data_IF_875431873764
#
_entry.id   IF_875431873764
#
_cell.length_a   1.000
_cell.length_b   1.000
_cell.length_c   1.000
_cell.angle_alpha   90.00
_cell.angle_beta   90.00
_cell.angle_gamma   90.00
#
_symmetry.space_group_name_H-M   'P 1'
#
loop_
_entity.id
_entity.type
_entity.pdbx_description
1 polymer ?
#
# COMPACT_ATOMS: atom_id res chain seq x y z
N UNK A 1 58.00 1.24 -33.00
CA UNK A 1 57.14 2.09 -32.91
C UNK A 1 55.84 1.40 -31.98
N UNK A 2 55.65 1.25 -30.93
CA UNK A 2 54.70 0.74 -29.88
C UNK A 2 53.85 1.00 -29.55
N UNK A 3 52.70 0.60 -30.26
CA UNK A 3 51.25 1.12 -29.90
C UNK A 3 50.70 0.06 -28.39
N UNK A 4 50.57 0.83 -27.45
CA UNK A 4 49.98 0.62 -26.07
C UNK A 4 48.45 0.77 -26.52
N UNK A 5 48.23 -0.71 -26.47
CA UNK A 5 45.87 -0.31 -26.22
C UNK A 5 46.34 -0.19 -24.72
N UNK A 6 45.42 0.82 -24.45
CA UNK A 6 44.61 0.72 -22.89
C UNK A 6 43.37 0.19 -23.21
N UNK A 7 43.54 -0.91 -22.26
CA UNK A 7 41.87 -1.72 -22.01
C UNK A 7 41.46 -0.61 -20.47
N UNK A 8 39.81 -0.15 -21.58
CA UNK A 8 39.50 0.67 -20.32
C UNK A 8 38.68 -1.01 -19.38
N UNK A 9 38.56 -1.14 -18.37
CA UNK A 9 37.61 -2.19 -17.81
C UNK A 9 36.41 -1.10 -16.98
N UNK A 10 35.17 -1.26 -17.70
CA UNK A 10 33.97 -1.29 -17.84
C UNK A 10 33.79 -1.78 -15.91
N UNK A 11 33.69 -1.12 -14.80
CA UNK A 11 32.92 -2.10 -13.43
C UNK A 11 31.66 -1.37 -13.84
N UNK A 12 30.80 -2.34 -14.35
CA UNK A 12 29.04 -2.54 -14.46
C UNK A 12 28.99 -2.21 -12.81
N UNK A 13 28.18 -1.36 -12.10
CA UNK A 13 27.90 -1.57 -10.61
C UNK A 13 26.30 -1.54 -11.00
N UNK A 14 26.19 -2.76 -10.41
CA UNK A 14 24.76 -3.74 -10.70
C UNK A 14 23.72 -3.06 -9.17
N UNK A 15 23.30 -1.91 -9.49
CA UNK A 15 22.46 -1.38 -8.77
C UNK A 15 21.24 -2.53 -8.22
N UNK A 16 21.61 -3.17 -7.35
CA UNK A 16 20.54 -4.06 -6.28
C UNK A 16 19.55 -3.05 -5.94
N UNK A 17 18.72 -3.33 -7.36
CA UNK A 17 16.67 -3.49 -6.71
C UNK A 17 16.68 -3.60 -4.74
N UNK A 18 16.13 -3.20 -4.19
CA UNK A 18 15.13 -3.64 -3.02
C UNK A 18 14.50 -4.52 -3.42
N UNK A 19 14.38 -5.79 -2.82
CA UNK A 19 13.59 -6.92 -3.10
C UNK A 19 12.53 -6.25 -2.00
N UNK A 20 11.70 -5.81 -3.26
CA UNK A 20 9.66 -5.79 -2.82
C UNK A 20 9.27 -7.20 -2.28
N UNK A 21 8.94 -6.66 -1.17
CA UNK A 21 8.56 -8.23 -0.66
C UNK A 21 7.25 -9.25 -1.41
N UNK A 22 8.00 -10.01 -2.01
CA UNK A 22 7.43 -10.41 -2.96
C UNK A 22 6.00 -10.96 -2.57
N UNK A 23 4.93 -10.78 -2.62
CA UNK A 23 3.37 -10.94 -2.77
C UNK A 23 3.11 -12.17 -2.96
N UNK A 24 2.50 -13.06 -2.00
CA UNK A 24 2.56 -14.58 -2.42
C UNK A 24 1.28 -14.85 -3.43
N UNK A 25 2.01 -15.19 -4.58
CA UNK A 25 1.45 -14.84 -5.51
C UNK A 25 -0.63 -16.24 -4.64
N UNK A 26 -0.35 -16.63 -4.12
CA UNK A 26 -1.55 -17.90 -3.18
C UNK A 26 -2.32 -16.33 -2.58
N UNK A 27 -1.81 -15.48 -1.87
CA UNK A 27 -2.74 -14.46 -0.79
C UNK A 27 -3.35 -13.48 -1.75
N UNK A 28 -3.95 -13.69 -1.95
CA UNK A 28 -4.69 -12.42 -3.41
C UNK A 28 -5.99 -11.88 -3.04
N UNK A 29 -6.88 -12.64 -2.57
CA UNK A 29 -8.24 -12.58 -1.53
C UNK A 29 -8.69 -11.53 -0.86
N UNK A 30 -9.13 -10.58 -1.73
CA UNK A 30 -9.80 -9.48 -1.50
C UNK A 30 -10.37 -9.01 -0.05
N UNK A 31 -11.20 -10.21 0.60
CA UNK A 31 -11.81 -10.16 1.82
C UNK A 31 -10.68 -10.25 2.76
N UNK A 32 -9.40 -10.84 2.82
CA UNK A 32 -8.66 -11.08 3.48
C UNK A 32 -7.23 -10.76 3.93
N UNK A 33 -7.10 -9.97 5.19
CA UNK A 33 -6.06 -8.77 5.04
C UNK A 33 -4.83 -9.68 5.60
N UNK A 34 -3.76 -9.09 5.06
CA UNK A 34 -2.41 -10.02 5.42
C UNK A 34 -1.81 -9.25 6.39
N UNK A 35 -1.55 -9.28 7.61
CA UNK A 35 -1.43 -8.45 8.73
C UNK A 35 0.08 -8.12 8.59
N UNK A 36 1.01 -8.87 7.96
CA UNK A 36 2.84 -9.11 7.45
C UNK A 36 3.01 -8.04 7.38
N UNK A 37 1.74 -7.54 5.66
CA UNK A 37 2.15 -6.12 4.76
C UNK A 37 1.99 -4.70 5.87
N UNK A 38 1.34 -4.66 6.73
CA UNK A 38 0.28 -3.67 7.48
C UNK A 38 0.98 -3.46 9.08
N UNK A 39 1.60 -4.61 9.16
CA UNK A 39 1.92 -4.11 10.80
C UNK A 39 3.16 -4.76 11.36
N UNK A 40 4.32 -3.89 11.78
CA UNK A 40 5.82 -4.44 11.63
C UNK A 40 6.11 -5.09 12.44
N UNK A 41 4.73 -5.95 13.38
CA UNK A 41 5.34 -6.66 14.56
C UNK A 41 4.62 -7.55 14.23
N UNK A 42 4.61 -8.98 14.29
CA UNK A 42 3.51 -10.10 14.65
C UNK A 42 2.75 -9.70 15.72
N UNK A 43 1.38 -10.41 15.48
CA UNK A 43 0.65 -9.83 16.67
C UNK A 43 0.67 -11.57 17.02
N UNK A 44 0.95 -11.36 18.73
CA UNK A 44 0.96 -12.59 19.29
C UNK A 44 -0.82 -12.62 19.97
N UNK A 45 -1.58 -13.94 19.85
CA UNK A 45 -2.76 -13.91 20.45
C UNK A 45 -2.62 -15.34 21.26
N UNK A 46 -3.35 -15.49 22.34
CA UNK A 46 -3.75 -16.71 23.50
C UNK A 46 -4.52 -17.05 23.34
N UNK A 47 -5.08 -18.20 23.40
CA UNK A 47 -6.58 -19.59 22.70
C UNK A 47 -6.66 -19.73 24.05
N UNK A 48 -8.40 -19.07 24.45
CA UNK A 48 -8.68 -19.36 25.61
C UNK A 48 -9.46 -20.83 25.92
N UNK A 49 -9.99 -20.92 24.29
CA UNK A 49 -10.72 -21.65 24.34
C UNK A 49 -10.33 -23.19 23.16
N UNK A 50 -10.48 -24.94 23.33
CA UNK A 50 -10.28 -25.31 22.38
C UNK A 50 -10.90 -24.84 21.24
N UNK A 51 -10.68 -24.71 20.03
CA UNK A 51 -11.18 -24.55 18.51
C UNK A 51 -10.50 -25.37 17.46
N UNK A 52 -11.87 -25.31 16.50
CA UNK A 52 -11.61 -26.23 15.44
C UNK A 52 -10.72 -25.22 14.73
N UNK A 53 -9.81 -25.71 13.98
CA UNK A 53 -8.32 -25.03 12.98
C UNK A 53 -8.97 -25.49 11.85
N UNK A 54 -9.78 -24.75 10.58
CA UNK A 54 -9.82 -24.81 9.07
C UNK A 54 -8.86 -24.62 8.25
N UNK A 55 -8.90 -25.49 7.34
CA UNK A 55 -8.12 -24.73 5.93
C UNK A 55 -8.67 -23.99 5.14
N UNK A 56 -9.76 -23.46 4.78
CA UNK A 56 -10.26 -22.42 4.45
C UNK A 56 -10.87 -21.53 5.53
N UNK A 57 -11.30 -20.02 4.83
CA UNK A 57 -11.86 -18.70 5.48
C UNK A 57 -13.39 -19.44 5.94
N UNK A 58 -14.12 -20.03 5.03
CA UNK A 58 -15.56 -20.63 5.12
C UNK A 58 -15.67 -21.65 5.91
N UNK A 59 -14.56 -22.25 6.86
CA UNK A 59 -15.38 -23.74 7.65
C UNK A 59 -15.17 -25.16 7.00
N UNK A 60 -14.83 -24.98 5.57
CA UNK A 60 -15.78 -26.61 5.35
C UNK A 60 -14.82 -27.49 5.75
N UNK A 61 -13.24 -26.85 5.22
CA UNK A 61 -12.17 -28.26 5.80
C UNK A 61 -11.70 -28.27 7.07
N UNK A 62 -11.97 -29.24 7.91
CA UNK A 62 -11.48 -29.25 9.49
C UNK A 62 -10.26 -29.63 9.28
N UNK A 63 -9.14 -29.21 9.77
CA UNK A 63 -7.40 -29.34 9.86
C UNK A 63 -7.24 -30.18 11.14
N UNK A 64 -8.19 -30.06 12.34
CA UNK A 64 -7.92 -30.67 13.84
C UNK A 64 -8.86 -29.46 14.68
N UNK A 65 -8.03 -29.77 15.81
CA UNK A 65 -8.50 -28.81 16.81
C UNK A 65 -7.25 -28.19 17.63
N UNK A 66 -7.40 -26.68 18.37
CA UNK A 66 -6.24 -25.86 18.63
C UNK A 66 -6.73 -25.76 20.24
N UNK A 67 -5.71 -26.25 20.61
CA UNK A 67 -5.65 -26.65 22.46
C UNK A 67 -5.66 -25.08 22.59
N UNK A 68 -6.49 -24.75 23.84
CA UNK A 68 -6.40 -23.91 25.28
C UNK A 68 -4.79 -23.68 25.63
N UNK A 69 -4.56 -22.46 26.09
CA UNK A 69 -3.70 -21.56 26.55
C UNK A 69 -2.36 -21.98 25.01
N UNK A 70 -2.53 -22.02 24.33
CA UNK A 70 -1.42 -21.58 23.41
C UNK A 70 -1.68 -20.10 22.91
N UNK A 71 0.09 -20.25 22.90
CA UNK A 71 0.21 -18.78 22.12
C UNK A 71 0.43 -18.84 20.54
N UNK A 72 -0.26 -18.24 19.51
CA UNK A 72 -0.08 -18.51 18.51
C UNK A 72 -0.17 -17.14 17.80
N UNK A 73 0.91 -16.59 16.23
CA UNK A 73 1.05 -15.88 15.51
C UNK A 73 -0.62 -15.62 14.63
N UNK A 74 -1.20 -14.57 14.83
CA UNK A 74 -2.20 -13.93 13.65
C UNK A 74 -1.26 -13.42 12.04
N UNK A 75 -1.46 -13.94 11.25
CA UNK A 75 -0.77 -13.95 10.08
C UNK A 75 -1.68 -13.31 8.62
N UNK A 76 -2.99 -13.34 8.96
CA UNK A 76 -4.36 -13.11 8.36
C UNK A 76 -5.83 -13.07 8.74
N UNK A 77 -6.35 -11.93 8.73
CA UNK A 77 -7.64 -11.99 8.91
C UNK A 77 -8.59 -11.28 8.17
N UNK A 78 -10.09 -12.09 8.39
CA UNK A 78 -11.12 -11.35 7.84
C UNK A 78 -12.07 -10.96 9.34
N UNK A 79 -13.32 -10.73 8.92
CA UNK A 79 -14.26 -10.15 9.72
C UNK A 79 -14.97 -11.49 10.97
N UNK A 80 -14.49 -12.53 10.11
CA UNK A 80 -15.44 -14.04 11.00
C UNK A 80 -14.39 -14.85 11.22
N UNK A 81 -12.95 -14.95 10.39
CA UNK A 81 -12.15 -16.01 10.59
C UNK A 81 -10.54 -15.10 10.66
N UNK A 82 -9.92 -15.54 11.76
CA UNK A 82 -8.45 -15.53 11.71
C UNK A 82 -7.62 -16.79 11.27
N UNK A 83 -6.54 -15.88 10.21
CA UNK A 83 -5.32 -17.32 10.17
C UNK A 83 -4.18 -17.20 11.29
N UNK A 84 -4.64 -18.41 11.60
CA UNK A 84 -2.91 -18.40 12.73
C UNK A 84 -2.09 -19.82 12.25
N UNK A 85 -1.19 -19.33 12.94
CA UNK A 85 -0.04 -20.42 13.14
C UNK A 85 0.03 -21.25 14.28
N UNK A 86 -0.59 -22.42 14.30
CA UNK A 86 -0.78 -23.49 15.81
C UNK A 86 -0.06 -24.35 15.65
N UNK A 87 0.16 -24.81 16.82
CA UNK A 87 0.81 -26.67 16.88
C UNK A 87 -0.84 -27.36 17.33
N UNK A 88 -0.72 -28.22 16.49
CA UNK A 88 -2.01 -29.27 17.00
C UNK A 88 -1.06 -30.77 16.68
N UNK A 89 -1.49 -31.99 17.40
CA UNK A 89 -0.92 -33.12 17.43
C UNK A 89 0.50 -33.51 16.82
N UNK A 90 1.10 -32.31 17.52
CA UNK A 90 3.10 -32.14 17.57
C UNK A 90 3.24 -31.60 16.02
N UNK A 91 2.16 -31.55 15.46
CA UNK A 91 2.85 -30.55 13.85
C UNK A 91 2.37 -29.55 13.98
N UNK A 92 2.67 -28.30 13.22
CA UNK A 92 2.50 -26.68 13.11
C UNK A 92 1.36 -26.57 11.84
N UNK A 93 0.36 -26.41 12.40
CA UNK A 93 -0.79 -26.33 11.29
C UNK A 93 -0.77 -24.41 11.18
N UNK A 94 -0.99 -24.32 10.28
CA UNK A 94 -1.54 -23.21 9.46
C UNK A 94 -2.64 -23.16 9.35
N UNK A 95 -3.79 -22.09 9.70
CA UNK A 95 -5.43 -22.31 9.47
C UNK A 95 -6.21 -21.34 10.11
N UNK A 96 -7.34 -21.05 9.85
CA UNK A 96 -8.89 -20.56 9.75
C UNK A 96 -9.29 -20.84 11.27
N UNK A 97 -9.50 -20.45 12.40
CA UNK A 97 -10.17 -19.82 13.66
C UNK A 97 -10.80 -18.92 13.80
N UNK A 98 -12.02 -19.68 14.38
CA UNK A 98 -13.31 -17.76 14.66
C UNK A 98 -12.61 -17.11 16.41
N UNK A 99 -12.73 -15.86 15.66
CA UNK A 99 -12.38 -14.94 16.67
C UNK A 99 -12.71 -15.30 18.03
N UNK A 100 -13.82 -16.18 18.54
CA UNK A 100 -14.19 -16.25 19.95
C UNK A 100 -13.17 -17.11 20.33
N UNK A 101 -12.31 -18.02 19.53
CA UNK A 101 -11.12 -18.70 20.72
C UNK A 101 -10.18 -18.26 20.90
N UNK A 102 -9.91 -16.50 21.15
CA UNK A 102 -8.73 -15.94 20.71
C UNK A 102 -9.58 -14.52 22.19
N UNK A 103 -7.85 -15.01 23.39
CA UNK A 103 -8.04 -13.34 24.13
C UNK A 103 -6.35 -12.83 24.04
N UNK A 104 -6.50 -11.64 23.84
CA UNK A 104 -5.17 -10.47 23.88
C UNK A 104 -5.50 -10.09 25.42
N UNK A 105 -4.04 -10.03 25.70
CA UNK A 105 -3.70 -9.20 27.25
C UNK A 105 -4.65 -8.03 27.78
N UNK A 106 -4.54 -6.79 26.41
CA UNK A 106 -5.42 -5.90 26.35
C UNK A 106 -7.24 -6.02 26.09
N UNK A 107 -7.77 -5.83 26.64
CA UNK A 107 -9.27 -5.94 26.66
C UNK A 107 -9.73 -5.10 25.84
N UNK A 108 -9.28 -3.98 24.55
CA UNK A 108 -9.86 -3.36 23.37
C UNK A 108 -8.93 -4.04 22.25
N UNK A 109 -7.87 -5.18 22.28
CA UNK A 109 -6.84 -5.77 21.09
C UNK A 109 -8.65 -6.15 20.30
N UNK A 110 -9.53 -6.78 20.20
CA UNK A 110 -10.03 -7.40 19.92
C UNK A 110 -11.22 -6.18 18.79
N UNK A 111 -11.77 -5.19 19.55
CA UNK A 111 -11.89 -4.45 18.85
C UNK A 111 -10.76 -2.95 17.94
N UNK A 112 -9.62 -3.20 18.37
CA UNK A 112 -8.99 -2.50 17.43
C UNK A 112 -8.45 -3.26 16.46
N UNK A 113 -8.53 -4.87 16.11
CA UNK A 113 -8.79 -5.31 15.28
C UNK A 113 -9.40 -5.13 14.10
N UNK A 114 -11.06 -5.30 14.23
CA UNK A 114 -12.41 -5.24 13.90
C UNK A 114 -12.08 -3.52 13.33
N UNK A 115 -11.67 -2.50 13.97
CA UNK A 115 -10.91 -1.28 13.66
C UNK A 115 -10.23 -1.15 12.57
N UNK A 116 -8.92 -1.76 12.42
CA UNK A 116 -7.79 -2.21 11.30
C UNK A 116 -8.31 -3.21 10.45
N UNK A 117 -9.23 -4.16 10.45
CA UNK A 117 -9.86 -4.48 9.37
C UNK A 117 -10.80 -3.45 8.40
N UNK A 118 -12.00 -2.63 9.05
CA UNK A 118 -12.80 -1.66 8.32
C UNK A 118 -12.10 -1.01 7.78
N UNK A 119 -10.85 -0.46 8.57
CA UNK A 119 -10.45 0.78 7.68
C UNK A 119 -8.96 -0.55 6.20
N UNK A 120 -8.56 -1.21 6.69
CA UNK A 120 -7.74 -1.69 5.35
C UNK A 120 -8.52 -1.88 4.24
N UNK A 121 -10.03 -2.19 4.68
CA UNK A 121 -10.95 -2.67 3.08
C UNK A 121 -10.98 -1.08 3.01
N UNK A 122 -11.45 0.09 3.98
CA UNK A 122 -11.59 1.65 3.33
C UNK A 122 -10.09 1.63 2.51
N UNK A 123 -9.27 1.61 2.52
CA UNK A 123 -7.93 1.87 1.96
C UNK A 123 -7.63 1.26 0.59
N UNK A 124 -7.89 -0.23 1.12
CA UNK A 124 -7.53 -0.94 -0.41
C UNK A 124 -8.79 -0.44 -1.70
N UNK A 125 -9.93 -0.40 -1.34
CA UNK A 125 -10.63 0.75 -1.87
C UNK A 125 -10.04 2.00 -2.68
N UNK A 126 -9.73 2.72 -1.54
CA UNK A 126 -9.31 4.16 -2.23
C UNK A 126 -7.90 3.98 -2.72
N UNK A 127 -7.40 2.87 -2.84
CA UNK A 127 -6.06 2.91 -3.68
C UNK A 127 -6.46 2.25 -4.67
N UNK A 128 -7.39 1.18 -4.92
CA UNK A 128 -8.00 1.06 -6.39
C UNK A 128 -8.66 1.91 -7.14
N UNK A 129 -9.20 3.25 -6.54
CA UNK A 129 -10.15 4.24 -7.06
C UNK A 129 -8.64 5.27 -7.59
N UNK A 130 -7.62 5.14 -6.89
CA UNK A 130 -6.72 5.98 -7.00
C UNK A 130 -6.75 7.52 -6.42
N UNK A 131 -7.26 7.11 -5.19
CA UNK A 131 -7.98 8.57 -4.37
C UNK A 131 -7.18 8.65 -2.99
N UNK A 132 -6.55 10.10 -2.55
CA UNK A 132 -5.95 10.20 -0.84
C UNK A 132 -7.49 10.35 -0.31
N UNK A 133 -6.99 9.97 0.76
CA UNK A 133 -7.72 10.44 1.79
C UNK A 133 -6.86 10.75 3.34
N UNK A 134 -7.57 11.36 3.84
CA UNK A 134 -7.28 12.06 5.76
C UNK A 134 -7.17 10.79 6.40
N UNK A 135 -6.18 10.31 6.93
CA UNK A 135 -5.96 9.81 7.58
C UNK A 135 -5.12 8.43 7.10
N UNK A 136 -5.01 8.66 5.80
CA UNK A 136 -3.83 7.15 5.19
C UNK A 136 -2.17 7.58 5.59
N UNK A 137 -1.22 6.61 5.59
CA UNK A 137 -0.10 6.68 5.56
C UNK A 137 0.43 7.32 4.28
N UNK A 138 2.01 7.51 4.40
CA UNK A 138 2.71 8.11 3.19
C UNK A 138 2.86 7.26 2.40
N UNK A 139 2.91 6.13 3.19
CA UNK A 139 2.90 4.80 1.75
C UNK A 139 2.02 4.37 1.05
N UNK A 140 0.44 4.29 1.99
CA UNK A 140 -1.13 4.00 1.34
C UNK A 140 -1.05 5.14 0.23
N UNK A 141 -0.88 6.22 0.40
CA UNK A 141 -1.03 7.68 -0.80
C UNK A 141 -0.05 7.24 -1.57
N UNK A 142 0.77 6.63 -1.67
CA UNK A 142 2.22 6.95 -2.66
C UNK A 142 1.46 4.89 -3.24
N UNK A 143 0.72 4.15 -2.92
CA UNK A 143 0.24 3.10 -3.69
C UNK A 143 -0.88 3.55 -4.38
N UNK A 144 -2.08 4.61 -3.56
CA UNK A 144 -2.79 5.30 -4.52
C UNK A 144 -2.66 6.10 -5.84
N UNK A 145 -1.59 6.69 -5.90
CA UNK A 145 -1.15 8.05 -6.52
C UNK A 145 0.02 8.05 -7.27
N UNK A 146 0.87 6.75 -6.69
CA UNK A 146 1.94 6.64 -7.40
C UNK A 146 3.09 7.72 -6.87
N UNK A 147 4.08 7.81 -7.64
CA UNK A 147 5.27 8.59 -7.66
C UNK A 147 4.67 9.94 -7.43
N UNK A 148 5.18 10.84 -6.41
CA UNK A 148 4.91 12.37 -6.11
C UNK A 148 5.52 13.10 -7.30
N UNK A 149 4.98 14.18 -7.68
CA UNK A 149 5.81 15.07 -8.55
C UNK A 149 7.14 15.84 -7.92
N UNK A 150 6.44 16.54 -6.57
CA UNK A 150 7.64 17.55 -5.99
C UNK A 150 6.97 16.88 -4.33
N UNK A 151 8.35 16.94 -4.13
CA UNK A 151 8.40 16.68 -2.40
C UNK A 151 8.91 17.41 -1.37
N UNK A 152 8.40 18.14 -0.54
CA UNK A 152 8.69 18.93 0.70
C UNK A 152 9.04 17.93 2.22
N UNK A 153 10.18 18.45 2.61
CA UNK A 153 10.06 17.46 3.92
C UNK A 153 10.57 18.29 5.13
N UNK A 154 10.16 18.60 6.30
CA UNK A 154 10.36 19.47 7.00
C UNK A 154 10.21 18.77 8.58
N UNK A 155 11.48 18.67 9.09
CA UNK A 155 11.34 18.39 10.80
C UNK A 155 11.83 19.57 11.55
N UNK A 156 11.00 19.09 12.04
CA UNK A 156 11.21 20.13 13.75
C UNK A 156 10.88 19.23 14.78
N UNK A 157 11.04 20.12 16.31
CA UNK A 157 11.05 19.25 17.35
C UNK A 157 9.91 19.17 18.07
N UNK A 158 8.68 19.03 17.22
CA UNK A 158 7.56 19.22 17.29
C UNK A 158 6.70 17.69 16.71
N UNK A 159 7.51 17.34 15.87
CA UNK A 159 7.14 15.99 14.54
C UNK A 159 7.91 17.08 12.91
N UNK A 160 7.72 15.33 12.05
CA UNK A 160 8.10 15.21 11.18
C UNK A 160 6.40 15.84 10.29
N UNK A 161 7.18 16.98 9.36
CA UNK A 161 5.60 17.16 8.44
C UNK A 161 6.28 17.16 6.59
N UNK A 162 5.55 16.82 6.30
CA UNK A 162 5.87 16.84 5.06
C UNK A 162 4.82 17.40 4.04
N UNK A 163 5.21 17.76 2.79
CA UNK A 163 4.13 18.07 1.97
C UNK A 163 4.49 17.83 0.16
N UNK A 164 3.99 16.82 -0.29
CA UNK A 164 3.74 16.24 -1.24
C UNK A 164 2.71 16.97 -2.72
N UNK A 165 2.88 16.92 -3.31
CA UNK A 165 2.05 17.42 -5.04
C UNK A 165 2.24 16.68 -5.71
N UNK A 166 1.24 16.00 -6.40
CA UNK A 166 1.10 15.27 -7.99
C UNK A 166 0.53 16.35 -8.85
N UNK A 167 1.45 16.39 -9.83
CA UNK A 167 1.05 17.41 -11.02
C UNK A 167 0.52 17.07 -12.21
N UNK A 168 -0.48 16.74 -12.37
CA UNK A 168 -0.84 15.88 -14.03
C UNK A 168 -0.93 17.24 -15.21
N UNK A 169 0.36 16.80 -16.26
CA UNK A 169 0.14 17.54 -16.91
C UNK A 169 -0.44 16.91 -18.41
N UNK A 170 -0.56 17.62 -19.35
CA UNK A 170 -1.02 17.28 -20.57
C UNK A 170 -0.40 17.65 -21.75
N UNK A 171 0.13 16.85 -22.71
CA UNK A 171 1.00 17.83 -23.70
C UNK A 171 0.33 17.79 -24.63
N UNK A 172 0.22 19.45 -25.26
CA UNK A 172 -0.70 19.42 -26.21
C UNK A 172 0.33 19.76 -27.48
N UNK A 173 0.48 18.75 -28.55
CA UNK A 173 0.79 19.12 -30.03
C UNK A 173 0.26 19.95 -30.87
N UNK A 174 0.99 21.11 -31.32
CA UNK A 174 1.12 22.49 -32.04
C UNK A 174 1.55 21.79 -33.69
N UNK A 175 0.81 21.96 -34.60
CA UNK A 175 1.11 21.58 -35.80
C UNK A 175 1.01 22.82 -36.35
N UNK A 176 1.83 23.21 -37.70
CA UNK A 176 2.46 23.87 -38.63
C UNK A 176 1.41 23.33 -39.99
N UNK A 177 0.82 23.71 -41.35
CA UNK A 177 0.99 23.38 -42.17
C UNK A 177 1.95 24.44 -43.09
N UNK A 178 2.60 23.47 -43.49
CA UNK A 178 3.99 23.58 -44.27
C UNK A 178 3.67 23.48 -46.30
N UNK A 179 3.62 24.06 -47.03
CA UNK A 179 3.44 24.14 -48.48
C UNK A 179 5.20 23.00 -48.81
N UNK A 180 4.80 22.25 -49.63
CA UNK A 180 6.14 21.75 -50.16
C UNK A 180 6.84 22.40 -51.24
N UNK A 181 7.94 23.13 -51.40
CA UNK A 181 7.92 24.17 -52.61
C UNK A 181 8.02 23.37 -54.20
N UNK A 182 8.16 22.35 -53.84
CA UNK A 182 8.64 21.56 -55.22
C UNK A 182 7.40 20.77 -55.98
N UNK A 183 6.39 20.46 -54.97
CA UNK A 183 5.43 19.67 -55.23
C UNK A 183 3.95 20.50 -55.19
N UNK A 184 4.16 21.79 -54.00
CA UNK A 184 3.20 22.76 -53.89
C UNK A 184 2.08 21.81 -52.77
N UNK A 185 2.35 20.60 -52.38
CA UNK A 185 1.32 20.11 -51.56
C UNK A 185 1.73 20.46 -50.14
N UNK A 186 0.50 20.57 -49.16
CA UNK A 186 0.77 20.92 -48.02
C UNK A 186 0.88 19.88 -46.99
N UNK A 187 1.69 19.70 -45.87
CA UNK A 187 1.80 18.31 -44.88
C UNK A 187 1.90 19.11 -43.76
N UNK A 188 1.28 18.71 -42.85
CA UNK A 188 1.76 18.79 -41.68
C UNK A 188 2.53 18.96 -40.79
N UNK A 189 3.26 19.68 -40.33
CA UNK A 189 4.68 19.28 -39.28
C UNK A 189 4.38 19.97 -37.68
N UNK A 190 4.75 19.08 -37.50
CA UNK A 190 5.00 19.21 -35.88
C UNK A 190 5.86 20.55 -35.82
N UNK A 191 5.44 21.37 -34.96
CA UNK A 191 6.09 22.82 -34.33
C UNK A 191 6.44 22.43 -33.03
N UNK A 192 6.04 22.20 -32.19
CA UNK A 192 6.30 22.37 -30.95
C UNK A 192 5.22 21.63 -29.70
N UNK A 193 5.62 21.11 -29.41
CA UNK A 193 4.92 20.74 -27.85
C UNK A 193 4.62 21.60 -26.57
N UNK A 194 3.46 21.71 -26.32
CA UNK A 194 3.26 22.80 -24.84
C UNK A 194 2.88 21.77 -23.83
N UNK A 195 3.23 21.97 -22.35
CA UNK A 195 2.85 21.14 -21.50
C UNK A 195 1.96 22.18 -21.08
N UNK A 196 0.95 21.78 -20.32
CA UNK A 196 0.00 22.76 -19.87
C UNK A 196 -0.23 21.45 -18.27
N UNK A 197 -0.16 22.47 -17.43
CA UNK A 197 -0.97 21.80 -15.95
C UNK A 197 -2.56 21.40 -15.99
N UNK A 198 -2.88 20.40 -15.80
CA UNK A 198 -4.63 19.93 -16.22
C UNK A 198 -5.34 19.74 -14.86
N UNK A 199 -4.16 19.54 -13.48
CA UNK A 199 -4.50 19.42 -12.20
C UNK A 199 -3.96 19.03 -11.46
N UNK A 200 -3.69 19.47 -9.78
CA UNK A 200 -3.09 19.35 -9.13
C UNK A 200 -3.79 19.12 -7.59
N UNK A 201 -2.66 18.01 -7.21
CA UNK A 201 -3.27 17.59 -5.78
C UNK A 201 -2.19 17.47 -4.91
N UNK A 202 -2.31 18.59 -3.71
CA UNK A 202 -1.65 18.54 -2.92
C UNK A 202 -1.95 18.16 -1.32
N UNK A 203 -0.80 16.96 -0.89
CA UNK A 203 -1.47 16.13 0.05
C UNK A 203 0.01 16.72 1.26
N UNK A 204 -0.60 16.97 2.52
CA UNK A 204 0.16 17.45 3.38
C UNK A 204 0.42 16.25 4.57
N UNK A 205 1.38 15.78 5.29
CA UNK A 205 1.68 14.75 6.29
C UNK A 205 2.25 15.55 7.40
N UNK A 206 1.50 15.09 8.51
CA UNK A 206 2.15 14.93 10.06
C UNK A 206 2.60 13.60 10.49
N UNK A 207 3.74 13.25 10.90
CA UNK A 207 4.12 12.00 11.41
C UNK A 207 3.62 10.87 10.83
N UNK A 208 3.87 11.14 9.34
CA UNK A 208 3.49 9.72 8.37
C UNK A 208 2.04 9.46 8.02
N UNK A 209 1.23 10.52 8.08
CA UNK A 209 0.14 10.52 8.58
C UNK A 209 -0.65 11.52 7.49
N UNK A 210 -1.90 11.43 6.55
CA UNK A 210 -2.20 12.35 5.80
C UNK A 210 -3.34 13.65 6.79
N UNK A 211 -3.05 15.12 6.94
CA UNK A 211 -3.46 15.59 7.38
C UNK A 211 -4.28 16.69 6.56
N UNK A 212 -4.32 17.02 5.62
CA UNK A 212 -4.78 17.28 4.49
C UNK A 212 -4.86 17.18 3.02
N UNK A 213 -5.73 17.56 2.35
CA UNK A 213 -5.83 17.60 0.83
C UNK A 213 -6.08 18.67 0.50
N UNK A 214 -5.64 19.26 -0.82
CA UNK A 214 -6.39 20.18 -1.61
C UNK A 214 -5.88 19.72 -2.85
N UNK A 215 -7.30 19.99 -3.52
CA UNK A 215 -7.45 19.13 -5.21
C UNK A 215 -7.44 21.17 -6.05
N UNK A 216 -6.33 21.18 -6.28
CA UNK A 216 -6.84 21.96 -7.75
C UNK A 216 -6.99 21.81 -9.41
N UNK A 217 -8.07 22.47 -9.85
CA UNK A 217 -8.34 22.36 -11.63
C UNK A 217 -8.49 20.59 -11.94
N UNK A 218 -9.98 20.50 -12.50
CA UNK A 218 -10.13 19.72 -13.14
C UNK A 218 -11.05 18.33 -12.17
N UNK A 219 -10.40 17.93 -10.93
CA UNK A 219 -10.36 16.76 -10.27
C UNK A 219 -12.31 17.16 -10.03
N UNK A 220 -13.05 16.48 -9.69
CA UNK A 220 -14.53 16.56 -9.63
C UNK A 220 -15.15 16.69 -8.36
N UNK A 221 -14.72 17.77 -7.47
CA UNK A 221 -15.25 17.89 -6.10
C UNK A 221 -15.32 16.27 -4.64
N UNK A 222 -14.68 15.59 -5.42
CA UNK A 222 -15.59 14.19 -4.78
C UNK A 222 -14.73 14.76 -3.08
N UNK A 223 -15.41 14.92 -2.48
CA UNK A 223 -15.42 15.42 -0.85
C UNK A 223 -14.33 14.93 -0.48
N UNK A 224 -13.44 15.43 0.30
CA UNK A 224 -12.12 14.62 0.98
C UNK A 224 -12.65 13.71 2.06
N UNK A 225 -12.71 12.63 2.08
CA UNK A 225 -12.52 11.13 2.87
C UNK A 225 -12.09 11.01 3.50
N UNK A 226 -12.30 10.49 5.19
CA UNK A 226 -11.70 10.83 6.53
C UNK A 226 -11.45 9.51 6.34
N UNK A 227 -10.84 8.88 6.91
CA UNK A 227 -10.41 7.48 7.66
C UNK A 227 -10.23 7.29 8.93
N UNK A 228 -9.54 6.82 9.22
CA UNK A 228 -9.39 5.86 10.99
C UNK A 228 -7.82 6.10 10.49
N UNK A 229 -7.30 6.93 11.43
CA UNK A 229 -5.68 6.75 11.56
C UNK A 229 -5.43 5.09 11.91
N UNK A 230 -3.92 5.36 11.42
CA UNK A 230 -3.39 3.92 11.85
C UNK A 230 -3.27 3.14 12.96
N UNK A 231 -3.92 2.19 13.42
CA UNK A 231 -3.65 1.38 14.78
C UNK A 231 -2.70 1.48 15.43
N UNK A 232 -1.85 1.83 16.47
CA UNK A 232 -0.49 1.67 17.05
C UNK A 232 -0.94 0.59 18.35
N UNK A 233 -0.79 -0.51 17.96
CA UNK A 233 -0.83 -2.14 18.54
C UNK A 233 0.26 -1.62 19.99
N UNK A 234 -0.20 -1.11 21.35
CA UNK A 234 1.17 -1.21 22.58
C UNK A 234 1.32 -2.68 22.51
N UNK A 235 2.54 -2.78 22.40
CA UNK A 235 3.64 -4.25 22.72
C UNK A 235 4.16 -4.86 24.16
#
# INVERSE_FOLDING_TARGET
>A
MFARIIAFVFVAATLVAPAQSRRSLLDSDPDVIYLEEHVDKPIELMIIKDAPIFGDKEGKRRLGEVKAEQKVFLQAMTDKAYRVSAKTGGNKVTGWVAPWAFASKDPKFVENLKKLYTRQMEVSALIEEGRPAIGMTVDEVSKALGKPTKTTARQTEKGRTGIWEFIAYEEISHYNYVRDPLTGRTFRQLSHVTREERGKIVVEFENEVVTAIEETETNDGGGVKIIVPPIIFGW
#
